data_IF_550836103912
#
_entry.id   IF_550836103912
#
_cell.length_a   1.000
_cell.length_b   1.000
_cell.length_c   1.000
_cell.angle_alpha   90.00
_cell.angle_beta   90.00
_cell.angle_gamma   90.00
#
_symmetry.space_group_name_H-M   'P 1'
#
loop_
_entity.id
_entity.type
_entity.pdbx_description
1 polymer ?
#
# COMPACT_ATOMS: atom_id res chain seq x y z
N UNK A 1 -23.00 -2.23 -5.41
CA UNK A 1 -21.47 -2.01 -5.42
C UNK A 1 -20.80 -2.99 -6.58
N UNK A 2 -19.96 -2.01 -7.37
CA UNK A 2 -18.94 -1.87 -7.95
C UNK A 2 -17.70 -2.58 -7.49
N UNK A 3 -17.15 -3.37 -8.17
CA UNK A 3 -15.85 -3.82 -7.66
C UNK A 3 -14.79 -2.80 -7.46
N UNK A 4 -14.27 -1.88 -8.40
CA UNK A 4 -13.99 -0.53 -7.77
C UNK A 4 -14.35 0.34 -6.85
N UNK A 5 -15.19 0.29 -6.11
CA UNK A 5 -15.67 0.56 -5.22
C UNK A 5 -15.28 0.35 -4.02
N UNK A 6 -15.40 -1.55 -4.40
CA UNK A 6 -15.00 -2.02 -2.53
C UNK A 6 -13.16 -1.83 -3.07
N UNK A 7 -12.45 -1.33 -4.05
CA UNK A 7 -11.55 -1.77 -3.68
C UNK A 7 -10.76 -0.50 -3.41
N UNK A 8 -11.63 0.96 -3.94
CA UNK A 8 -10.82 2.08 -3.21
C UNK A 8 -11.25 2.25 -1.54
N UNK A 9 -11.97 1.53 -1.23
CA UNK A 9 -12.65 1.68 0.28
C UNK A 9 -11.47 1.22 1.27
N UNK A 10 -10.83 -0.31 0.42
CA UNK A 10 -9.68 -1.48 1.04
C UNK A 10 -8.58 -0.66 0.54
N UNK A 11 -8.25 0.11 0.07
CA UNK A 11 -7.20 0.73 0.13
C UNK A 11 -6.86 2.48 1.00
N UNK A 12 -8.49 3.07 0.98
CA UNK A 12 -8.29 4.19 2.07
C UNK A 12 -8.33 3.59 3.66
N UNK A 13 -8.63 2.52 3.81
CA UNK A 13 -8.70 1.68 4.98
C UNK A 13 -7.38 1.12 5.55
N UNK A 14 -6.74 0.96 4.50
CA UNK A 14 -5.12 0.30 4.67
C UNK A 14 -4.19 1.46 4.84
N UNK A 15 -4.46 2.48 4.37
CA UNK A 15 -3.59 3.76 4.48
C UNK A 15 -4.45 4.47 5.98
N UNK A 16 -5.44 4.11 6.49
CA UNK A 16 -6.17 4.94 7.31
C UNK A 16 -5.42 4.00 8.73
N UNK A 17 -5.42 2.50 9.24
CA UNK A 17 -4.73 1.60 9.67
C UNK A 17 -3.27 1.76 9.82
N UNK A 18 -2.64 1.73 8.48
CA UNK A 18 -1.06 2.30 8.68
C UNK A 18 -0.87 3.73 9.16
N UNK A 19 -1.66 4.60 8.69
CA UNK A 19 -1.52 6.08 9.78
C UNK A 19 -1.45 5.69 11.14
N UNK A 20 -2.98 5.30 11.47
CA UNK A 20 -3.18 4.98 12.67
C UNK A 20 -2.15 4.06 13.74
N UNK A 21 -1.62 3.32 13.06
CA UNK A 21 -0.10 2.61 13.51
C UNK A 21 0.82 2.91 13.84
N UNK A 22 1.04 4.60 13.12
CA UNK A 22 2.38 5.25 13.07
C UNK A 22 2.15 5.95 14.20
N UNK A 23 0.86 6.48 14.63
CA UNK A 23 0.24 7.60 15.66
C UNK A 23 0.87 6.34 17.10
N UNK A 24 0.51 5.06 17.06
CA UNK A 24 0.43 4.34 18.32
C UNK A 24 1.70 3.81 18.99
N UNK A 25 2.59 4.32 17.73
CA UNK A 25 4.06 3.91 18.22
C UNK A 25 4.92 3.73 19.80
N UNK A 26 4.81 2.89 19.93
CA UNK A 26 6.14 2.87 21.48
C UNK A 26 7.26 1.82 20.91
N UNK A 27 7.44 1.39 20.14
CA UNK A 27 8.54 0.62 19.05
C UNK A 27 9.19 0.59 18.16
N UNK A 28 10.46 0.29 18.05
CA UNK A 28 11.03 0.77 16.54
C UNK A 28 10.48 -0.29 15.03
N UNK A 29 10.22 -1.62 16.13
CA UNK A 29 9.71 -2.90 15.24
C UNK A 29 8.05 -2.29 14.70
N UNK A 30 7.56 -1.59 15.86
CA UNK A 30 5.88 -1.54 15.23
C UNK A 30 5.86 -0.18 14.04
N UNK A 31 7.45 0.12 14.14
CA UNK A 31 6.84 1.53 13.12
C UNK A 31 7.67 0.63 11.76
N UNK A 32 8.42 -0.16 11.75
CA UNK A 32 8.25 -0.90 10.32
C UNK A 32 7.20 -0.99 10.14
N UNK A 33 6.43 -1.97 10.95
CA UNK A 33 5.43 -2.87 10.63
C UNK A 33 4.52 -2.12 10.37
N UNK A 34 4.02 -0.45 10.71
CA UNK A 34 3.46 0.04 10.60
C UNK A 34 3.57 0.88 8.88
N UNK A 35 5.03 1.18 8.65
CA UNK A 35 5.64 1.28 7.26
C UNK A 35 5.34 0.48 6.13
N UNK A 36 4.88 -0.80 6.84
CA UNK A 36 5.08 -2.13 5.89
C UNK A 36 3.32 -2.05 4.78
N UNK A 37 2.60 -1.78 6.54
CA UNK A 37 0.95 -1.20 6.04
C UNK A 37 0.50 -0.45 4.78
N UNK A 38 1.34 0.76 4.91
CA UNK A 38 1.42 2.00 4.59
C UNK A 38 1.79 1.51 2.70
N UNK A 39 2.80 0.87 2.62
CA UNK A 39 4.14 0.24 1.67
C UNK A 39 2.27 -0.85 0.31
N UNK A 40 1.54 -1.30 1.35
CA UNK A 40 1.17 -2.21 1.22
C UNK A 40 -0.28 -1.56 0.26
N UNK A 41 -0.43 -0.25 0.95
CA UNK A 41 -1.50 0.34 0.72
C UNK A 41 -1.49 1.07 -0.78
N UNK A 42 -0.41 1.47 -0.58
CA UNK A 42 0.35 2.47 -1.91
C UNK A 42 0.14 1.32 -3.20
N UNK A 43 0.73 0.02 -2.86
CA UNK A 43 0.89 -0.67 -3.93
C UNK A 43 -0.24 -0.90 -4.25
N UNK A 44 -1.49 -1.31 -3.61
CA UNK A 44 -2.79 -1.57 -4.01
C UNK A 44 -3.51 -0.58 -4.59
N UNK A 45 -3.65 0.18 -4.36
CA UNK A 45 -3.87 1.63 -4.74
C UNK A 45 -3.29 2.09 -6.31
N UNK A 46 -1.99 1.62 -6.17
CA UNK A 46 -1.39 1.75 -7.38
C UNK A 46 -1.96 0.68 -8.67
N UNK A 47 -2.36 -0.34 -8.04
CA UNK A 47 -3.21 -1.65 -8.84
C UNK A 47 -4.05 -1.04 -9.30
N UNK A 48 -4.95 -0.33 -8.42
CA UNK A 48 -6.50 -0.16 -8.49
C UNK A 48 -6.71 1.40 -9.63
N UNK A 49 -5.40 1.91 -9.29
CA UNK A 49 -5.63 2.85 -10.32
C UNK A 49 -5.13 2.91 -12.16
N UNK A 50 -4.70 1.22 -12.03
CA UNK A 50 -3.92 1.26 -13.39
C UNK A 50 -5.32 0.79 -13.98
N UNK A 51 -6.03 -0.18 -13.39
CA UNK A 51 -7.16 -0.93 -13.81
C UNK A 51 -7.95 0.18 -14.26
N UNK A 52 -8.30 1.72 -13.59
CA UNK A 52 -8.93 2.19 -14.04
C UNK A 52 -8.60 3.41 -15.37
N UNK A 53 -7.38 3.68 -15.05
CA UNK A 53 -6.79 3.99 -16.48
C UNK A 53 -6.64 3.28 -17.39
N UNK A 54 -6.98 1.80 -17.17
CA UNK A 54 -6.74 0.71 -18.57
C UNK A 54 -5.48 0.42 -18.89
N UNK A 55 -4.22 0.75 -18.64
CA UNK A 55 -3.16 0.27 -18.02
C UNK A 55 -2.69 -0.58 -17.12
N UNK A 56 -3.33 -1.63 -17.23
CA UNK A 56 -3.25 -2.56 -16.08
C UNK A 56 -1.67 -2.90 -15.94
N UNK A 57 -1.04 -3.15 -16.64
CA UNK A 57 0.54 -3.62 -17.32
C UNK A 57 1.36 -2.35 -16.54
N UNK A 58 1.03 -1.20 -16.88
CA UNK A 58 1.74 -0.16 -16.24
C UNK A 58 1.89 0.15 -14.66
N UNK A 59 0.46 -0.40 -14.20
CA UNK A 59 0.16 -0.48 -12.76
C UNK A 59 1.21 -1.15 -12.11
N UNK A 60 0.97 -2.42 -12.65
CA UNK A 60 1.39 -3.80 -11.86
C UNK A 60 2.99 -3.74 -12.30
N UNK A 61 3.71 -3.07 -13.24
CA UNK A 61 5.37 -2.95 -13.34
C UNK A 61 5.63 -2.20 -12.25
N UNK A 62 5.00 -0.80 -11.72
CA UNK A 62 4.78 0.11 -10.85
C UNK A 62 4.63 -0.51 -9.21
N UNK A 63 3.87 -1.48 -9.28
CA UNK A 63 3.94 -1.85 -8.08
C UNK A 63 5.26 -3.24 -7.51
N UNK A 64 5.08 -3.90 -8.87
CA UNK A 64 6.28 -4.57 -8.40
C UNK A 64 7.77 -3.82 -8.08
N UNK A 65 8.16 -2.76 -8.57
CA UNK A 65 9.15 -1.76 -8.47
C UNK A 65 9.15 -1.65 -7.44
N UNK A 66 7.75 -1.10 -6.64
CA UNK A 66 7.52 -0.54 -4.95
C UNK A 66 7.51 -1.47 -4.24
N UNK A 67 7.08 -3.08 -4.56
CA UNK A 67 7.17 -4.23 -3.33
C UNK A 67 8.96 -4.27 -3.24
N UNK A 68 9.81 -4.29 -4.47
CA UNK A 68 11.02 -4.38 -4.00
C UNK A 68 11.83 -3.66 -3.00
N UNK A 69 11.08 -1.97 -3.76
CA UNK A 69 11.96 -1.18 -2.46
C UNK A 69 11.28 -1.27 -1.05
N UNK A 70 10.12 -1.59 -0.65
CA UNK A 70 9.77 -2.24 0.25
C UNK A 70 10.60 -3.01 0.93
N UNK A 71 10.92 -4.50 0.69
CA UNK A 71 11.65 -5.04 1.27
C UNK A 71 13.30 -4.74 1.33
N UNK A 72 13.49 -3.60 0.95
CA UNK A 72 14.66 -3.29 0.60
C UNK A 72 15.00 -2.43 2.25
N UNK A 73 13.97 -1.93 2.48
CA UNK A 73 13.94 -0.79 3.16
C UNK A 73 13.27 -1.13 5.23
N UNK A 74 12.68 -2.52 4.70
CA UNK A 74 13.06 -3.22 5.87
C UNK A 74 14.20 -4.03 6.41
N UNK A 75 14.80 -4.36 5.07
CA UNK A 75 16.22 -5.01 5.99
C UNK A 75 17.10 -4.58 6.82
N UNK A 76 17.06 -3.28 6.62
CA UNK A 76 18.01 -2.09 6.58
C UNK A 76 17.90 -1.32 8.17
#
# INVERSE_FOLDING_TARGET
>A
MDVTNALLIGAVGLLGVGLYGLLRLRNLIQIIIAVQILAKAAVFALVVAGRASGQINLGQSLAVTVIVADTIVTVI
#
